data_IF_657361310170
#
_entry.id   IF_657361310170
#
_cell.length_a   1.000
_cell.length_b   1.000
_cell.length_c   1.000
_cell.angle_alpha   90.00
_cell.angle_beta   90.00
_cell.angle_gamma   90.00
#
_symmetry.space_group_name_H-M   'P 1'
#
loop_
_entity.id
_entity.type
_entity.pdbx_description
1 polymer ?
#
# COMPACT_ATOMS: atom_id res chain seq x y z
N UNK A 1 21.45 12.21 -25.11
CA UNK A 1 20.96 12.01 -23.94
C UNK A 1 20.09 10.67 -23.77
N UNK A 2 20.29 9.90 -22.71
CA UNK A 2 19.19 8.35 -23.28
C UNK A 2 17.93 8.60 -22.39
N UNK A 3 17.22 8.32 -23.18
CA UNK A 3 15.64 8.49 -22.87
C UNK A 3 15.32 8.09 -21.61
N UNK A 4 15.11 8.93 -20.71
CA UNK A 4 14.29 8.55 -19.33
C UNK A 4 13.16 7.46 -19.39
N UNK A 5 13.22 6.08 -19.07
CA UNK A 5 12.35 5.23 -19.39
C UNK A 5 11.73 5.00 -18.34
N UNK A 6 10.32 5.16 -18.34
CA UNK A 6 9.26 4.49 -16.24
C UNK A 6 9.19 3.23 -16.62
N UNK A 7 9.19 3.01 -15.78
CA UNK A 7 8.43 1.24 -15.66
C UNK A 7 7.38 0.73 -15.98
N UNK A 8 7.19 -0.02 -16.76
CA UNK A 8 5.63 -0.25 -17.00
C UNK A 8 5.14 -1.24 -15.64
N UNK A 9 3.73 -0.90 -15.67
CA UNK A 9 3.07 -1.24 -14.69
C UNK A 9 2.24 -2.90 -14.71
N UNK A 10 2.35 -3.71 -14.55
CA UNK A 10 1.34 -4.90 -14.37
C UNK A 10 0.49 -5.09 -13.27
N UNK A 11 -1.32 -4.99 -13.98
CA UNK A 11 -1.72 -5.33 -13.10
C UNK A 11 -2.46 -6.28 -13.04
N UNK A 12 -3.90 -6.36 -12.08
CA UNK A 12 -3.95 -7.42 -11.62
C UNK A 12 -4.48 -8.61 -12.80
N UNK A 13 -4.40 -8.17 -13.56
CA UNK A 13 -4.53 -8.83 -14.87
C UNK A 13 -3.61 -9.38 -15.66
N UNK A 14 -2.44 -9.09 -15.00
CA UNK A 14 -1.38 -9.18 -15.83
C UNK A 14 -0.71 -8.86 -16.78
N UNK A 15 -1.58 -7.46 -17.22
CA UNK A 15 -0.86 -6.88 -18.35
C UNK A 15 -0.11 -5.33 -18.10
N UNK A 16 0.62 -5.11 -19.46
CA UNK A 16 1.64 -3.97 -18.88
C UNK A 16 0.73 -2.81 -19.20
N UNK A 17 1.01 -1.80 -18.72
CA UNK A 17 0.19 -0.37 -18.91
C UNK A 17 1.21 0.81 -18.58
N UNK A 18 0.93 1.55 -18.84
CA UNK A 18 1.95 3.12 -18.78
C UNK A 18 2.08 3.30 -17.47
N UNK A 19 2.91 3.75 -16.90
CA UNK A 19 3.00 4.16 -15.33
C UNK A 19 2.04 5.70 -14.91
N UNK A 20 1.07 6.04 -14.71
CA UNK A 20 0.31 6.77 -14.38
C UNK A 20 0.26 7.42 -13.14
N UNK A 21 1.05 8.56 -12.83
CA UNK A 21 1.17 9.08 -11.11
C UNK A 21 -0.43 9.29 -10.91
N UNK A 22 -1.47 9.87 -11.31
CA UNK A 22 -2.58 10.42 -11.48
C UNK A 22 -3.42 9.04 -10.68
N UNK A 23 -2.90 7.56 -10.68
CA UNK A 23 -4.00 6.41 -10.02
C UNK A 23 -3.15 6.84 -8.40
N UNK A 24 -2.18 7.63 -8.30
CA UNK A 24 -1.63 7.35 -6.87
C UNK A 24 -2.47 8.37 -6.17
N UNK A 25 -2.21 9.86 -6.70
CA UNK A 25 -2.98 11.11 -5.82
C UNK A 25 -4.75 10.62 -6.14
N UNK A 26 -5.19 10.01 -6.89
CA UNK A 26 -6.43 10.21 -6.81
C UNK A 26 -7.13 8.44 -5.96
N UNK A 27 -5.83 7.34 -5.09
CA UNK A 27 -6.06 6.54 -4.58
C UNK A 27 -6.05 7.59 -2.86
N UNK A 28 -4.64 7.90 -2.69
CA UNK A 28 -4.57 8.48 -1.77
C UNK A 28 -5.61 9.29 -0.95
N UNK A 29 -6.25 10.69 -1.97
CA UNK A 29 -7.38 11.40 -1.87
C UNK A 29 -8.57 10.14 -1.20
N UNK A 30 -8.96 9.07 -2.30
CA UNK A 30 -10.24 8.34 -2.19
C UNK A 30 -9.96 7.65 -0.34
N UNK A 31 -8.81 6.82 -0.18
CA UNK A 31 -8.82 6.08 1.02
C UNK A 31 -8.21 6.58 2.75
N UNK A 32 -7.81 7.66 2.22
CA UNK A 32 -7.37 8.53 3.25
C UNK A 32 -8.11 9.36 3.33
N UNK A 33 -7.56 9.89 4.68
CA UNK A 33 -7.82 11.32 5.16
C UNK A 33 -6.98 12.46 4.58
N UNK A 34 -6.09 12.51 4.17
CA UNK A 34 -4.66 13.21 3.59
C UNK A 34 -5.43 14.60 2.50
N UNK A 35 -4.88 15.53 2.66
CA UNK A 35 -5.29 16.63 1.82
C UNK A 35 -4.96 16.77 1.15
N UNK A 36 -5.31 17.50 -0.03
CA UNK A 36 -4.94 17.54 -1.78
C UNK A 36 -3.74 18.02 -1.80
N UNK A 37 -2.89 18.84 -1.28
CA UNK A 37 -1.37 19.77 -1.34
C UNK A 37 -0.78 18.55 -0.35
N UNK A 38 -0.98 17.90 0.17
CA UNK A 38 0.14 16.11 1.03
C UNK A 38 -0.01 15.23 -0.41
N UNK A 39 -0.95 14.95 -0.91
CA UNK A 39 -1.60 14.37 -1.66
C UNK A 39 -0.79 14.32 -3.03
N UNK A 40 -0.63 15.84 -3.42
CA UNK A 40 0.11 16.27 -4.65
C UNK A 40 1.56 15.93 -4.22
N UNK A 41 2.04 16.32 -2.96
CA UNK A 41 3.43 16.25 -2.68
C UNK A 41 3.99 15.01 -2.24
N UNK A 42 3.15 14.02 -1.72
CA UNK A 42 3.80 12.31 -1.46
C UNK A 42 3.51 11.74 -2.54
N UNK A 43 2.48 11.95 -3.94
CA UNK A 43 2.98 11.85 -5.92
C UNK A 43 3.88 12.20 -6.40
N UNK A 44 4.31 13.50 -6.05
CA UNK A 44 5.62 14.07 -6.78
C UNK A 44 7.03 12.90 -6.02
N UNK A 45 6.67 12.90 -4.53
CA UNK A 45 7.89 11.88 -4.20
C UNK A 45 8.08 10.77 -4.63
N UNK A 46 6.97 9.86 -4.63
CA UNK A 46 6.81 8.68 -5.11
C UNK A 46 7.28 8.34 -6.78
N UNK A 47 6.88 9.43 -7.72
CA UNK A 47 7.21 9.41 -8.70
C UNK A 47 8.82 9.91 -9.12
N UNK A 48 9.43 10.73 -8.30
CA UNK A 48 10.89 10.92 -7.98
C UNK A 48 11.78 9.53 -7.52
N UNK A 49 11.21 8.70 -6.69
CA UNK A 49 11.34 7.58 -5.94
C UNK A 49 11.60 6.57 -7.22
N UNK A 50 10.26 6.36 -8.38
CA UNK A 50 10.07 5.34 -9.28
C UNK A 50 11.38 5.63 -10.50
N UNK A 51 11.40 7.01 -10.83
CA UNK A 51 12.27 7.76 -11.66
C UNK A 51 14.06 7.48 -11.32
N UNK A 52 14.15 7.10 -9.76
CA UNK A 52 15.24 7.07 -9.71
C UNK A 52 15.73 5.56 -9.59
N UNK A 53 14.76 4.64 -9.64
CA UNK A 53 15.09 3.10 -9.47
C UNK A 53 14.50 2.63 -11.12
N UNK A 54 14.39 3.59 -12.15
CA UNK A 54 14.16 2.79 -13.20
C UNK A 54 15.07 2.53 -14.35
N UNK A 55 16.31 2.54 -13.96
CA UNK A 55 17.40 2.29 -14.58
C UNK A 55 17.87 1.08 -14.29
N UNK A 56 16.98 0.37 -13.54
CA UNK A 56 17.58 -1.16 -12.83
C UNK A 56 16.15 -1.94 -12.97
N UNK A 57 15.02 -1.04 -12.63
CA UNK A 57 13.60 -2.11 -12.48
C UNK A 57 12.86 -1.52 -13.49
N UNK A 58 12.30 -2.41 -14.57
CA UNK A 58 11.75 -2.21 -15.42
C UNK A 58 10.55 -2.82 -15.92
N UNK A 59 9.90 -2.95 -14.78
CA UNK A 59 8.23 -3.43 -14.28
C UNK A 59 8.19 -3.15 -13.05
N UNK A 60 7.16 -2.61 -12.64
CA UNK A 60 6.48 -2.19 -10.88
C UNK A 60 5.08 -3.20 -10.93
N UNK A 61 4.66 -3.67 -9.35
CA UNK A 61 3.12 -3.46 -9.59
C UNK A 61 2.10 -2.72 -8.95
N UNK A 62 1.25 -2.80 -8.68
CA UNK A 62 -0.06 -1.76 -8.39
C UNK A 62 0.77 -2.16 -6.36
N UNK A 63 1.13 -3.31 -5.83
CA UNK A 63 1.63 -3.33 -4.67
C UNK A 63 2.79 -3.09 -4.37
N UNK A 64 3.57 -3.17 -5.22
CA UNK A 64 5.35 -2.34 -5.20
C UNK A 64 4.44 -0.95 -4.96
N UNK A 65 3.79 -0.10 -5.87
CA UNK A 65 3.58 1.34 -6.18
C UNK A 65 2.74 1.63 -4.44
N UNK A 66 2.07 0.62 -4.24
CA UNK A 66 1.68 1.30 -2.59
C UNK A 66 2.36 0.64 -2.03
N UNK A 67 3.59 0.03 -1.26
CA UNK A 67 4.74 -0.04 -0.64
C UNK A 67 5.67 0.89 -0.58
N UNK A 68 6.18 1.89 -1.98
CA UNK A 68 6.51 3.13 -1.73
C UNK A 68 5.77 4.26 -1.17
N UNK A 69 4.49 3.87 -1.86
CA UNK A 69 3.52 5.09 -1.32
C UNK A 69 3.38 5.33 0.08
N UNK A 70 3.48 4.08 0.62
CA UNK A 70 3.43 3.82 2.42
C UNK A 70 4.75 4.52 2.75
N UNK A 71 6.11 4.21 2.41
CA UNK A 71 7.28 4.65 3.02
C UNK A 71 7.30 6.23 3.04
N UNK A 72 7.01 6.91 1.43
CA UNK A 72 6.64 8.33 1.09
C UNK A 72 5.86 8.59 2.53
N UNK A 73 4.99 8.10 2.78
CA UNK A 73 3.82 8.86 3.82
C UNK A 73 4.66 8.85 4.97
N UNK A 74 5.24 8.10 5.07
CA UNK A 74 5.85 7.79 6.51
C UNK A 74 7.20 9.41 6.46
N UNK A 75 7.50 9.29 5.52
CA UNK A 75 9.03 10.11 5.01
C UNK A 75 8.57 11.40 5.63
N UNK A 76 6.85 11.61 4.92
CA UNK A 76 6.25 13.11 5.49
C UNK A 76 5.75 13.14 6.69
N UNK A 77 5.78 12.14 7.88
CA UNK A 77 5.14 12.16 9.05
C UNK A 77 3.21 11.85 8.68
N UNK A 78 3.25 11.25 7.85
CA UNK A 78 1.61 11.16 7.91
C UNK A 78 1.05 9.80 8.42
N UNK A 79 1.68 9.48 9.53
CA UNK A 79 1.20 7.75 10.11
C UNK A 79 0.12 8.02 10.09
N UNK A 80 -0.80 8.18 10.49
CA UNK A 80 -2.49 8.12 10.16
C UNK A 80 -3.06 7.67 8.58
N UNK A 81 -2.57 8.51 7.73
CA UNK A 81 -2.60 8.41 6.17
C UNK A 81 -2.17 6.98 5.94
N UNK A 82 -1.03 6.37 6.39
CA UNK A 82 -0.35 5.72 5.76
C UNK A 82 -0.81 4.10 6.89
N UNK A 83 -1.78 4.63 8.15
CA UNK A 83 -2.27 3.59 8.40
C UNK A 83 -3.50 3.57 7.35
N UNK A 84 -4.37 4.30 7.45
CA UNK A 84 -5.59 3.81 6.44
C UNK A 84 -5.15 3.61 5.34
N UNK A 85 -4.15 3.93 4.13
CA UNK A 85 -3.47 3.20 2.96
C UNK A 85 -3.03 1.29 3.21
N UNK A 86 -3.21 1.42 4.49
CA UNK A 86 -2.33 -0.11 4.26
C UNK A 86 -2.80 -1.24 3.77
N UNK A 87 -2.40 -1.70 3.65
CA UNK A 87 -2.84 -3.27 2.07
C UNK A 87 -3.46 -4.08 3.92
N UNK A 88 -4.62 -4.93 3.68
CA UNK A 88 -4.94 -5.89 4.69
C UNK A 88 -4.98 -7.33 3.76
N UNK A 89 -4.10 -8.62 4.49
CA UNK A 89 -3.62 -9.35 3.51
C UNK A 89 -2.43 -10.30 4.49
N UNK A 90 -1.94 -11.14 3.27
CA UNK A 90 -1.00 -11.88 3.72
C UNK A 90 0.03 -11.83 3.01
N UNK A 91 1.51 -12.18 3.78
CA UNK A 91 2.68 -12.49 3.49
C UNK A 91 2.47 -13.71 2.52
N UNK A 92 3.25 -13.71 1.63
CA UNK A 92 2.78 -14.72 0.57
C UNK A 92 3.33 -16.51 1.03
N UNK A 93 4.36 -16.27 1.57
CA UNK A 93 5.04 -17.91 2.32
C UNK A 93 3.92 -18.21 3.29
N UNK A 94 3.15 -17.43 3.83
CA UNK A 94 2.19 -17.87 5.06
C UNK A 94 0.98 -18.43 4.34
N UNK A 95 0.83 -17.63 3.32
CA UNK A 95 -0.49 -18.00 2.41
C UNK A 95 -0.21 -19.20 1.95
N UNK A 96 1.05 -19.53 1.23
CA UNK A 96 1.44 -20.45 0.75
C UNK A 96 1.21 -21.89 1.73
N UNK A 97 2.00 -21.53 3.06
CA UNK A 97 1.90 -22.90 4.03
C UNK A 97 0.82 -23.11 4.39
N UNK A 98 -0.24 -22.15 4.32
CA UNK A 98 -2.24 -22.06 4.74
C UNK A 98 -2.49 -22.94 3.60
N UNK A 99 -2.04 -22.64 2.33
CA UNK A 99 -2.77 -23.51 1.74
C UNK A 99 -2.43 -24.97 1.24
N UNK A 100 -0.95 -25.58 1.33
CA UNK A 100 -0.36 -26.53 1.57
C UNK A 100 -1.03 -27.22 2.53
N UNK A 101 -1.29 -27.23 3.71
CA UNK A 101 -2.10 -27.61 4.83
C UNK A 101 -3.11 -27.79 5.05
N UNK A 102 -3.78 -28.03 3.99
CA UNK A 102 -5.33 -28.07 3.66
C UNK A 102 -6.55 -29.06 4.83
N UNK A 103 -5.11 -30.49 5.16
CA UNK A 103 -6.11 -31.38 6.01
C UNK A 103 -6.08 -31.04 7.23
N UNK A 104 -5.90 -29.15 8.26
CA UNK A 104 -5.99 -29.14 9.27
C UNK A 104 -7.10 -28.23 9.96
N UNK A 105 -8.02 -27.77 9.15
CA UNK A 105 -8.81 -26.71 9.13
C UNK A 105 -10.45 -26.99 9.25
N UNK A 106 -11.20 -27.19 10.85
CA UNK A 106 -12.14 -26.75 11.14
C UNK A 106 -12.73 -25.98 10.13
N UNK A 107 -13.99 -25.74 9.87
CA UNK A 107 -14.52 -24.83 8.27
C UNK A 107 -13.82 -24.57 7.05
N UNK A 108 -12.50 -24.87 7.21
CA UNK A 108 -11.83 -24.81 6.07
C UNK A 108 -10.78 -23.63 5.76
N UNK A 109 -10.52 -23.43 4.74
CA UNK A 109 -9.22 -23.11 4.43
C UNK A 109 -9.72 -20.94 4.04
N UNK A 110 -10.38 -21.27 3.84
CA UNK A 110 -10.94 -19.85 3.13
C UNK A 110 -11.97 -18.80 4.57
N UNK A 111 -12.50 -19.82 5.17
CA UNK A 111 -12.99 -19.31 6.50
C UNK A 111 -11.73 -18.97 7.64
N UNK A 112 -10.64 -19.09 7.33
CA UNK A 112 -9.71 -18.88 7.85
C UNK A 112 -8.96 -17.80 7.84
N UNK A 113 -8.55 -17.77 6.04
CA UNK A 113 -8.41 -16.38 5.35
C UNK A 113 -9.61 -15.11 5.91
N UNK A 114 -10.69 -15.23 5.65
CA UNK A 114 -11.61 -14.24 5.60
C UNK A 114 -11.48 -13.87 6.98
N UNK A 115 -11.23 -14.73 8.63
CA UNK A 115 -11.34 -14.55 9.73
C UNK A 115 -9.63 -13.64 9.99
N UNK A 116 -8.94 -14.43 9.15
CA UNK A 116 -7.55 -13.41 9.44
C UNK A 116 -7.61 -12.26 8.91
N UNK A 117 -7.93 -11.56 7.50
CA UNK A 117 -8.40 -10.35 7.17
C UNK A 117 -8.97 -9.35 7.54
N UNK A 118 -10.31 -10.33 8.09
CA UNK A 118 -11.21 -9.50 9.08
C UNK A 118 -10.71 -8.77 10.51
N UNK A 119 -9.80 -9.95 11.11
CA UNK A 119 -8.97 -9.37 12.16
C UNK A 119 -8.26 -7.93 12.07
N UNK A 120 -6.99 -8.39 11.02
CA UNK A 120 -6.33 -7.17 10.69
C UNK A 120 -7.39 -5.81 10.15
N UNK A 121 -7.89 -6.24 9.30
CA UNK A 121 -9.11 -4.69 9.29
C UNK A 121 -9.09 -4.33 10.73
N UNK A 122 -10.12 -4.91 11.66
CA UNK A 122 -10.14 -4.14 12.87
C UNK A 122 -9.11 -3.62 13.28
N UNK A 123 -7.50 -4.14 13.58
CA UNK A 123 -6.27 -3.95 13.86
C UNK A 123 -5.99 -2.23 13.88
N UNK A 124 -5.87 -2.63 12.50
CA UNK A 124 -5.86 -1.27 11.64
C UNK A 124 -6.78 -0.42 11.91
N UNK A 125 -8.08 -0.62 12.39
CA UNK A 125 -8.93 0.73 12.47
C UNK A 125 -8.81 1.02 13.87
N UNK A 126 -8.49 0.54 14.90
CA UNK A 126 -7.63 0.62 16.31
C UNK A 126 -6.06 1.19 16.24
N UNK A 127 -5.21 0.66 15.43
CA UNK A 127 -4.15 1.51 15.32
C UNK A 127 -4.60 2.90 15.16
N UNK A 128 -5.37 2.91 13.88
CA UNK A 128 -5.64 4.47 13.32
C UNK A 128 -5.88 5.53 14.45
N UNK A 129 -7.53 4.68 15.30
CA UNK A 129 -7.90 5.41 16.46
C UNK A 129 -6.68 5.75 17.41
N UNK A 130 -5.70 5.27 17.80
CA UNK A 130 -4.47 5.14 18.65
C UNK A 130 -4.03 6.64 18.18
N UNK A 131 -3.54 6.50 16.95
CA UNK A 131 -2.69 7.18 16.11
C UNK A 131 -3.03 8.69 16.41
N UNK A 132 -4.69 9.02 16.06
CA UNK A 132 -5.34 9.93 15.98
C UNK A 132 -5.43 10.72 17.60
N UNK A 133 -5.61 9.87 18.48
CA UNK A 133 -5.76 10.52 20.13
C UNK A 133 -4.44 10.83 20.63
N UNK A 134 -3.34 10.27 19.75
CA UNK A 134 -1.94 10.60 20.56
C UNK A 134 -1.25 11.71 19.71
N UNK A 135 -2.08 11.91 18.74
CA UNK A 135 -1.99 13.75 17.71
C UNK A 135 -2.54 14.53 18.61
N UNK A 136 -3.43 14.09 18.73
CA UNK A 136 -4.33 15.29 19.99
C UNK A 136 -3.83 15.54 21.19
N UNK A 137 -3.42 13.95 21.66
CA UNK A 137 -2.46 14.64 23.38
C UNK A 137 -1.45 15.61 23.34
N UNK A 138 -0.49 15.12 22.14
CA UNK A 138 0.88 15.67 21.72
C UNK A 138 0.80 17.02 20.92
N UNK A 139 0.00 17.84 21.37
CA UNK A 139 -0.83 19.58 21.09
C UNK A 139 0.66 19.88 19.88
N UNK A 140 0.03 19.52 18.36
CA UNK A 140 -0.22 20.55 17.54
C UNK A 140 -1.72 20.29 16.86
#
# INVERSE_FOLDING_TARGET
MEKLILPYVIDKTLKENEFNPQLIYRSLLKETSISEENASKVTEQVVRTIISISKIVKIITAPTIREITNSVLLQFGLEIERSEYTRIGFPVYDLKILISNKAYYEGGIDTKIAGHVKREYYNVLDITKRLKKLKEDNGK
#
